data_IF_996138221415
#
_entry.id   IF_996138221415
#
_cell.length_a   1.000
_cell.length_b   1.000
_cell.length_c   1.000
_cell.angle_alpha   90.00
_cell.angle_beta   90.00
_cell.angle_gamma   90.00
#
_symmetry.space_group_name_H-M   'P 1'
#
loop_
_entity.id
_entity.type
_entity.pdbx_description
1 polymer ?
#
# COMPACT_ATOMS: atom_id res chain seq x y z
N UNK A 1 -1.29 6.72 -15.89
CA UNK A 1 -1.50 5.63 -15.31
C UNK A 1 -0.58 5.44 -14.09
N UNK A 2 -1.70 4.98 -13.20
CA UNK A 2 -1.07 5.21 -11.61
C UNK A 2 0.50 4.24 -11.66
N UNK A 3 0.68 3.33 -12.66
CA UNK A 3 1.60 1.99 -12.22
C UNK A 3 2.59 1.96 -13.36
N UNK A 4 4.03 1.83 -13.53
CA UNK A 4 5.03 1.34 -14.17
C UNK A 4 5.24 0.52 -14.17
N UNK A 5 6.15 0.04 -15.18
CA UNK A 5 7.20 -1.34 -15.02
C UNK A 5 8.42 -0.67 -14.16
N UNK A 6 9.32 -1.82 -13.56
CA UNK A 6 10.23 -1.15 -12.78
C UNK A 6 11.26 -1.85 -12.56
N UNK A 7 12.41 -2.01 -12.02
CA UNK A 7 13.49 -2.40 -12.71
C UNK A 7 13.99 -2.52 -10.70
N UNK A 8 13.29 -2.53 -9.57
CA UNK A 8 13.40 -2.13 -8.65
C UNK A 8 14.66 -3.57 -8.06
N UNK A 9 15.08 -3.39 -6.70
CA UNK A 9 15.70 -4.37 -6.35
C UNK A 9 15.19 -5.05 -5.67
N UNK A 10 14.06 -3.88 -4.78
CA UNK A 10 12.89 -4.92 -3.87
C UNK A 10 11.41 -4.75 -4.19
N UNK A 11 10.78 -5.38 -4.09
CA UNK A 11 9.34 -5.94 -4.39
C UNK A 11 8.51 -6.63 -3.35
N UNK A 12 7.42 -6.09 -3.00
CA UNK A 12 6.27 -6.69 -2.57
C UNK A 12 5.06 -7.75 -3.07
N UNK A 13 4.85 -8.78 -2.09
CA UNK A 13 4.00 -9.36 -3.10
C UNK A 13 2.36 -8.92 -2.63
N UNK A 14 1.77 -9.31 -4.23
CA UNK A 14 0.64 -8.72 -4.54
C UNK A 14 -0.55 -10.00 -3.89
N UNK A 15 -1.71 -9.12 -3.47
CA UNK A 15 -3.02 -10.61 -2.98
C UNK A 15 -3.99 -9.75 -3.81
N UNK A 16 -4.63 -11.25 -4.51
CA UNK A 16 -5.66 -10.99 -4.83
C UNK A 16 -7.27 -10.84 -3.92
N UNK A 17 -8.15 -10.20 -3.56
CA UNK A 17 -8.83 -10.42 -3.04
C UNK A 17 -10.30 -9.81 -3.87
N UNK A 18 -10.92 -11.06 -3.31
CA UNK A 18 -12.36 -10.80 -3.70
C UNK A 18 -13.68 -10.02 -3.11
N UNK A 19 -14.08 -8.85 -3.97
CA UNK A 19 -15.10 -8.16 -3.09
C UNK A 19 -16.59 -8.86 -2.92
N UNK A 20 -17.05 -8.32 -1.58
CA UNK A 20 -18.43 -9.17 -1.46
C UNK A 20 -19.19 -8.86 -2.34
N UNK A 21 -19.76 -8.06 -2.99
CA UNK A 21 -20.49 -7.43 -4.48
C UNK A 21 -20.01 -8.13 -5.45
N UNK A 22 -18.69 -8.52 -6.01
CA UNK A 22 -17.99 -9.26 -6.72
C UNK A 22 -16.89 -8.53 -7.24
N UNK A 23 -15.90 -8.67 -8.35
CA UNK A 23 -14.77 -8.48 -9.07
C UNK A 23 -13.75 -8.69 -7.63
N UNK A 24 -12.43 -7.86 -8.67
CA UNK A 24 -11.28 -8.27 -7.59
C UNK A 24 -10.82 -7.28 -7.03
N UNK A 25 -9.78 -7.12 -6.09
CA UNK A 25 -8.75 -5.50 -5.51
C UNK A 25 -7.61 -6.34 -5.50
N UNK A 26 -6.56 -5.61 -6.36
CA UNK A 26 -4.80 -6.08 -6.09
C UNK A 26 -5.08 -5.11 -4.59
N UNK A 27 -4.42 -5.99 -3.88
CA UNK A 27 -3.87 -5.49 -2.75
C UNK A 27 -2.46 -5.80 -1.99
N UNK A 28 -1.47 -4.89 -1.95
CA UNK A 28 -0.24 -5.14 -2.02
C UNK A 28 -0.03 -5.25 -0.17
N UNK A 29 1.02 -6.44 -0.10
CA UNK A 29 1.62 -6.68 1.30
C UNK A 29 2.97 -5.51 1.72
N UNK A 30 2.44 -4.21 2.02
CA UNK A 30 3.44 -3.64 2.42
C UNK A 30 3.76 -3.40 3.83
N UNK A 31 3.05 -4.97 4.93
CA UNK A 31 3.51 -5.29 6.07
C UNK A 31 5.27 -4.80 6.63
N UNK A 32 5.93 -5.42 5.15
CA UNK A 32 7.40 -5.78 5.83
C UNK A 32 7.96 -4.02 5.40
N UNK A 33 7.53 -3.78 4.76
CA UNK A 33 8.00 -2.27 3.91
C UNK A 33 7.43 -1.15 5.52
N UNK A 34 6.59 -1.32 5.52
CA UNK A 34 6.00 -0.38 6.49
C UNK A 34 6.12 -0.69 8.14
N UNK A 35 7.30 -1.59 8.30
CA UNK A 35 8.11 -1.99 9.65
C UNK A 35 9.91 -1.40 9.47
N UNK A 36 10.07 -1.39 8.58
CA UNK A 36 11.08 -0.69 7.89
C UNK A 36 11.01 1.32 7.64
N UNK A 37 10.09 1.34 7.30
CA UNK A 37 9.63 2.92 7.20
C UNK A 37 9.42 3.48 8.16
N UNK A 38 9.82 4.94 8.85
CA UNK A 38 9.22 6.16 9.59
C UNK A 38 7.90 5.75 9.25
N UNK A 39 6.80 5.63 10.38
CA UNK A 39 5.36 6.61 10.12
C UNK A 39 5.24 8.16 10.44
N UNK A 40 5.33 8.74 9.17
CA UNK A 40 4.97 10.26 9.50
C UNK A 40 3.73 10.68 10.10
N UNK A 41 3.15 10.58 10.71
CA UNK A 41 2.27 11.02 11.57
C UNK A 41 2.22 12.58 12.75
N UNK A 42 2.38 13.52 11.80
CA UNK A 42 3.00 14.48 12.73
C UNK A 42 1.79 16.11 12.58
N UNK A 43 0.70 15.63 13.19
CA UNK A 43 0.00 17.36 13.43
C UNK A 43 -0.84 17.73 12.66
N UNK A 44 -0.94 17.10 11.33
CA UNK A 44 -1.66 18.02 10.72
C UNK A 44 -3.42 17.46 10.77
N UNK A 45 -3.19 15.71 10.96
CA UNK A 45 -4.64 14.95 11.53
C UNK A 45 -5.38 15.94 12.54
N UNK A 46 -4.14 16.61 13.53
CA UNK A 46 -5.26 17.31 14.37
C UNK A 46 -5.82 18.51 13.93
N UNK A 47 -5.43 18.85 12.84
CA UNK A 47 -6.32 19.86 12.46
C UNK A 47 -7.46 20.48 11.52
N UNK A 48 -6.97 19.16 10.89
CA UNK A 48 -8.41 18.02 9.64
C UNK A 48 -9.55 17.70 10.42
N UNK A 49 -9.90 17.64 11.57
CA UNK A 49 -10.90 17.33 12.54
C UNK A 49 -11.93 18.59 12.89
#
# INVERSE_FOLDING_TARGET
>A
GSIRPSSSPCASPILIVRKSAGGLRVGVDYRAINNLTVKFATLYLSWMR
#
